data_IF_771655835317
#
_entry.id   IF_771655835317
#
_cell.length_a   1.000
_cell.length_b   1.000
_cell.length_c   1.000
_cell.angle_alpha   90.00
_cell.angle_beta   90.00
_cell.angle_gamma   90.00
#
_symmetry.space_group_name_H-M   'P 1'
#
loop_
_entity.id
_entity.type
_entity.pdbx_description
1 polymer ?
#
# COMPACT_ATOMS: atom_id res chain seq x y z
N UNK A 1 -28.11 -7.61 21.79
CA UNK A 1 -29.19 -8.61 22.83
C UNK A 1 -28.17 -7.73 23.99
N UNK A 2 -26.98 -8.51 24.64
CA UNK A 2 -25.96 -8.61 25.65
C UNK A 2 -26.88 -6.69 26.76
N UNK A 3 -25.84 -5.66 25.60
CA UNK A 3 -25.62 -4.88 25.97
C UNK A 3 -27.23 -3.86 26.84
N UNK A 4 -28.37 -4.38 26.16
CA UNK A 4 -29.64 -4.17 26.01
C UNK A 4 -30.12 -4.86 27.49
N UNK A 5 -29.62 -6.22 27.80
CA UNK A 5 -30.16 -6.77 28.97
C UNK A 5 -29.32 -6.25 30.08
N UNK A 6 -28.03 -5.65 29.79
CA UNK A 6 -26.96 -5.22 31.28
C UNK A 6 -27.26 -3.36 31.21
N UNK A 7 -28.83 -3.12 30.46
CA UNK A 7 -29.00 -1.61 30.48
C UNK A 7 -27.94 -0.52 30.04
N UNK A 8 -27.20 -1.19 29.48
CA UNK A 8 -25.91 -0.23 28.95
C UNK A 8 -26.37 0.50 27.50
N UNK A 9 -27.34 -0.23 26.99
CA UNK A 9 -28.19 0.35 25.61
C UNK A 9 -29.48 0.36 25.76
N UNK A 10 -30.97 0.95 25.67
CA UNK A 10 -31.90 1.47 25.45
C UNK A 10 -32.39 0.51 24.49
N UNK A 11 -33.36 0.28 24.52
CA UNK A 11 -33.70 -1.18 23.81
C UNK A 11 -34.32 -0.24 22.27
N UNK A 12 -35.22 0.70 21.87
CA UNK A 12 -35.41 1.60 21.51
C UNK A 12 -34.34 2.00 20.15
N UNK A 13 -32.36 2.31 20.83
CA UNK A 13 -31.60 2.40 20.23
C UNK A 13 -31.06 1.49 19.79
N UNK A 14 -31.38 0.04 19.90
CA UNK A 14 -30.67 -1.15 19.50
C UNK A 14 -30.84 -1.26 17.81
N UNK A 15 -32.01 -0.95 17.26
CA UNK A 15 -32.36 -0.64 15.68
C UNK A 15 -31.21 0.14 15.07
N UNK A 16 -31.48 1.11 15.25
CA UNK A 16 -30.06 2.18 14.87
C UNK A 16 -28.42 2.08 15.08
N UNK A 17 -28.19 1.66 16.41
CA UNK A 17 -26.71 1.02 16.20
C UNK A 17 -26.69 -0.42 15.58
N UNK A 18 -27.73 -1.38 15.81
CA UNK A 18 -27.40 -2.30 14.49
C UNK A 18 -27.04 -1.81 12.81
N UNK A 19 -28.02 -1.31 12.84
CA UNK A 19 -28.17 -0.77 11.54
C UNK A 19 -26.53 0.34 11.14
N UNK A 20 -26.00 0.90 12.01
CA UNK A 20 -24.66 1.43 12.12
C UNK A 20 -24.12 0.42 12.10
N UNK A 21 -23.70 -0.50 12.62
CA UNK A 21 -23.05 -1.40 12.43
C UNK A 21 -23.15 -1.98 11.08
N UNK A 22 -24.12 -2.20 10.25
CA UNK A 22 -24.57 -3.16 9.06
C UNK A 22 -24.08 -2.07 8.17
N UNK A 23 -23.85 -0.73 8.35
CA UNK A 23 -23.28 0.29 6.85
C UNK A 23 -21.77 -0.57 5.93
N UNK A 24 -22.27 0.13 4.69
CA UNK A 24 -21.06 -0.18 3.92
C UNK A 24 -19.51 0.09 4.47
N UNK A 25 -18.88 -0.63 4.04
CA UNK A 25 -17.39 -0.26 4.71
C UNK A 25 -16.41 0.82 3.36
N UNK A 26 -16.26 1.91 3.73
CA UNK A 26 -16.10 2.92 2.14
C UNK A 26 -14.10 2.71 2.60
N UNK A 27 -13.58 1.96 2.03
CA UNK A 27 -11.59 2.11 1.48
C UNK A 27 -11.14 2.89 1.11
N UNK A 28 -9.81 3.16 1.87
CA UNK A 28 -9.02 3.98 0.47
C UNK A 28 -8.89 3.60 -0.75
N UNK A 29 -9.16 2.07 -1.44
CA UNK A 29 -8.83 2.06 -2.60
C UNK A 29 -9.43 2.37 -3.12
N UNK A 30 -10.87 2.34 -3.13
CA UNK A 30 -12.33 2.95 -3.91
C UNK A 30 -11.87 4.83 -3.92
N UNK A 31 -11.79 5.41 -2.85
CA UNK A 31 -11.50 6.63 -2.83
C UNK A 31 -10.45 7.08 -3.58
N UNK A 32 -9.71 6.22 -3.77
CA UNK A 32 -8.37 6.58 -5.35
C UNK A 32 -8.75 6.92 -6.60
N UNK A 33 -9.66 5.74 -6.90
CA UNK A 33 -10.35 5.13 -8.26
C UNK A 33 -11.29 6.64 -8.33
N UNK A 34 -12.20 6.98 -7.85
CA UNK A 34 -12.88 7.57 -7.83
C UNK A 34 -12.07 9.17 -7.82
N UNK A 35 -11.39 9.53 -7.02
CA UNK A 35 -10.47 10.48 -6.76
C UNK A 35 -9.82 11.15 -8.56
N UNK A 36 -9.19 9.58 -8.95
CA UNK A 36 -8.01 9.36 -10.50
C UNK A 36 -9.53 9.71 -11.48
N UNK A 37 -10.71 9.29 -11.25
CA UNK A 37 -11.54 9.20 -12.51
C UNK A 37 -12.16 10.70 -12.40
N UNK A 38 -12.80 11.55 -11.68
CA UNK A 38 -12.71 12.84 -11.88
C UNK A 38 -12.11 14.00 -11.84
N UNK A 39 -10.41 13.78 -12.42
CA UNK A 39 -9.60 14.40 -12.23
C UNK A 39 -8.82 14.43 -13.92
N UNK A 40 -9.61 13.60 -15.24
CA UNK A 40 -8.94 13.96 -16.28
C UNK A 40 -10.00 14.31 -17.38
N UNK A 41 -9.87 15.55 -18.04
CA UNK A 41 -9.97 15.44 -19.62
C UNK A 41 -9.05 14.86 -20.38
N UNK A 42 -9.91 14.11 -20.95
CA UNK A 42 -8.96 13.41 -22.09
C UNK A 42 -8.22 14.10 -23.32
N UNK A 43 -7.42 14.65 -22.85
CA UNK A 43 -6.19 15.47 -24.00
C UNK A 43 -5.65 14.17 -24.15
N UNK A 44 -5.55 13.74 -25.25
CA UNK A 44 -5.16 13.44 -26.53
C UNK A 44 -3.83 12.91 -26.23
N UNK A 45 -3.05 12.08 -26.14
CA UNK A 45 -1.48 12.12 -26.17
C UNK A 45 -0.78 12.84 -27.35
N UNK A 46 0.30 13.79 -26.99
CA UNK A 46 0.69 14.10 -28.67
C UNK A 46 1.63 13.01 -29.02
N UNK A 47 1.44 11.37 -28.95
CA UNK A 47 2.12 10.48 -29.41
C UNK A 47 0.95 9.76 -30.55
N UNK A 48 -0.29 10.50 -31.30
CA UNK A 48 -0.98 10.47 -32.21
C UNK A 48 -0.32 11.45 -33.49
N UNK A 49 0.43 12.09 -33.29
CA UNK A 49 0.42 13.04 -34.40
C UNK A 49 0.98 12.59 -35.74
N UNK A 50 1.83 11.09 -35.22
CA UNK A 50 2.80 10.77 -36.44
C UNK A 50 2.25 9.91 -37.39
N UNK A 51 1.07 9.25 -37.38
CA UNK A 51 0.69 7.80 -38.51
C UNK A 51 -0.46 8.72 -39.67
N UNK A 52 0.80 9.41 -40.60
CA UNK A 52 0.57 9.11 -42.20
C UNK A 52 0.35 8.04 -42.49
N UNK A 53 -0.80 7.72 -43.19
CA UNK A 53 -0.54 6.60 -43.89
C UNK A 53 0.16 6.72 -45.45
N UNK A 54 0.84 5.49 -45.67
CA UNK A 54 1.45 5.33 -47.19
C UNK A 54 1.38 3.47 -47.02
N UNK A 55 0.38 3.40 -48.00
CA UNK A 55 0.09 2.43 -48.80
C UNK A 55 1.38 2.50 -50.10
N UNK A 56 1.64 1.17 -50.47
CA UNK A 56 1.84 1.00 -52.06
C UNK A 56 3.16 0.03 -52.05
N UNK A 57 3.14 -0.82 -52.55
CA UNK A 57 3.72 -1.88 -53.34
C UNK A 57 4.46 -2.67 -54.16
N UNK A 58 4.45 -4.10 -54.10
CA UNK A 58 5.52 -4.75 -54.36
C UNK A 58 6.88 -4.90 -54.94
N UNK A 59 7.92 -5.05 -55.09
CA UNK A 59 8.47 -5.68 -56.18
C UNK A 59 9.46 -6.94 -55.30
N UNK A 60 9.60 -8.01 -56.18
CA UNK A 60 10.25 -9.11 -56.48
C UNK A 60 11.77 -9.41 -56.36
N UNK A 61 11.95 -10.80 -55.99
CA UNK A 61 13.28 -11.49 -56.51
C UNK A 61 14.60 -11.04 -56.76
N UNK A 62 15.63 -11.40 -55.89
CA UNK A 62 16.20 -12.94 -56.35
C UNK A 62 17.21 -13.63 -55.25
N UNK A 63 17.30 -14.82 -55.08
CA UNK A 63 18.55 -15.73 -55.20
C UNK A 63 19.94 -15.35 -53.77
N UNK A 64 20.52 -15.27 -53.18
CA UNK A 64 21.01 -17.13 -53.28
C UNK A 64 21.87 -17.47 -52.01
N UNK A 65 21.50 -17.88 -51.00
CA UNK A 65 22.36 -19.47 -50.98
C UNK A 65 23.70 -18.97 -49.46
N UNK A 66 23.69 -19.91 -48.64
CA UNK A 66 24.81 -20.27 -48.36
C UNK A 66 25.64 -19.85 -47.00
N UNK A 67 26.08 -20.78 -46.36
CA UNK A 67 26.03 -21.17 -44.81
C UNK A 67 27.50 -20.70 -44.06
N UNK A 68 27.75 -21.04 -43.05
CA UNK A 68 29.22 -21.49 -42.22
C UNK A 68 29.92 -20.54 -42.15
N UNK A 69 31.02 -20.60 -41.07
CA UNK A 69 31.31 -20.88 -39.59
C UNK A 69 33.05 -20.55 -39.57
N UNK A 70 33.19 -19.66 -38.41
CA UNK A 70 34.09 -19.52 -37.68
C UNK A 70 35.29 -19.13 -38.50
N UNK A 71 36.70 -18.79 -37.96
CA UNK A 71 37.41 -18.40 -36.69
C UNK A 71 38.36 -17.53 -36.60
N UNK A 72 38.58 -17.64 -35.10
CA UNK A 72 39.74 -16.58 -34.95
C UNK A 72 40.80 -17.15 -35.25
N UNK A 73 42.17 -16.75 -35.03
CA UNK A 73 42.97 -15.86 -33.99
C UNK A 73 44.15 -14.97 -33.81
N UNK A 74 44.15 -14.14 -33.14
CA UNK A 74 45.74 -13.73 -32.44
C UNK A 74 46.76 -12.99 -32.38
N UNK A 75 47.13 -12.57 -31.70
CA UNK A 75 48.53 -11.60 -31.00
C UNK A 75 48.96 -10.50 -32.30
N UNK A 76 50.23 -9.68 -31.07
CA UNK A 76 50.59 -9.57 -29.73
C UNK A 76 51.48 -7.96 -30.12
N UNK A 77 52.43 -7.59 -29.00
CA UNK A 77 53.26 -7.01 -28.27
C UNK A 77 53.58 -5.17 -28.78
N UNK A 78 53.81 -4.24 -27.97
CA UNK A 78 55.12 -4.38 -27.08
C UNK A 78 54.76 -2.91 -26.33
N UNK A 79 55.65 -2.93 -24.90
CA UNK A 79 55.92 -1.31 -24.00
C UNK A 79 56.83 -0.47 -24.71
N UNK A 80 57.29 0.52 -24.10
CA UNK A 80 56.74 0.64 -22.97
C UNK A 80 56.97 2.56 -22.33
N UNK A 81 57.12 2.79 -21.05
CA UNK A 81 56.70 4.04 -20.38
C UNK A 81 57.55 4.94 -20.03
N UNK A 82 57.64 6.16 -19.55
CA UNK A 82 57.19 7.41 -18.97
C UNK A 82 57.88 9.01 -18.76
N UNK A 83 57.93 10.19 -18.41
CA UNK A 83 57.93 10.36 -17.19
C UNK A 83 56.96 11.03 -16.33
N UNK A 84 57.06 11.02 -15.02
CA UNK A 84 56.86 12.10 -13.64
C UNK A 84 56.13 13.44 -14.19
N UNK A 85 55.65 13.90 -13.15
CA UNK A 85 55.16 13.77 -11.88
C UNK A 85 54.80 15.67 -11.19
N UNK A 86 54.05 15.60 -10.35
CA UNK A 86 53.85 16.07 -9.19
C UNK A 86 52.43 16.74 -9.01
N UNK A 87 52.00 17.46 -7.64
CA UNK A 87 51.06 17.32 -7.15
C UNK A 87 50.38 18.53 -6.64
N UNK A 88 49.49 18.66 -5.76
CA UNK A 88 49.07 19.66 -5.20
C UNK A 88 47.72 20.59 -5.44
N UNK A 89 46.75 20.66 -4.12
CA UNK A 89 45.20 21.23 -4.09
C UNK A 89 45.79 22.78 -4.27
N UNK A 90 44.60 23.49 -4.60
CA UNK A 90 44.39 24.71 -4.27
C UNK A 90 43.33 25.79 -4.72
N UNK A 91 42.39 26.08 -4.15
CA UNK A 91 40.79 26.98 -4.80
C UNK A 91 41.42 28.45 -4.02
N UNK A 92 40.48 29.35 -4.55
CA UNK A 92 39.53 29.89 -5.49
C UNK A 92 39.64 31.29 -5.98
N UNK A 93 39.44 31.71 -6.98
CA UNK A 93 39.01 33.23 -7.59
C UNK A 93 38.53 33.57 -8.94
N UNK A 94 37.23 33.60 -8.72
CA UNK A 94 36.59 35.28 -10.47
C UNK A 94 37.19 35.20 -11.60
N UNK A 95 36.25 35.26 -12.69
CA UNK A 95 35.95 34.86 -14.37
C UNK A 95 36.87 36.00 -15.13
N UNK A 96 36.20 35.64 -16.66
CA UNK A 96 35.20 35.34 -17.41
C UNK A 96 35.92 34.99 -18.55
N UNK A 97 35.32 34.35 -19.43
CA UNK A 97 35.47 34.46 -21.22
C UNK A 97 36.23 32.74 -22.10
N UNK A 98 35.22 32.69 -22.37
CA UNK A 98 35.83 31.97 -23.88
C UNK A 98 35.56 30.29 -24.19
N UNK A 99 34.42 29.63 -24.96
CA UNK A 99 34.41 28.52 -25.96
C UNK A 99 34.53 27.26 -25.53
N UNK A 100 33.21 26.82 -25.75
CA UNK A 100 32.77 25.64 -26.75
C UNK A 100 33.35 24.40 -26.81
N UNK A 101 32.59 23.29 -26.50
CA UNK A 101 32.51 22.44 -26.83
C UNK A 101 32.95 20.97 -26.24
N UNK A 102 31.83 20.21 -25.86
CA UNK A 102 32.15 18.58 -26.14
C UNK A 102 31.81 17.91 -24.59
N UNK A 103 31.27 17.67 -24.41
CA UNK A 103 31.36 15.80 -23.92
C UNK A 103 31.22 15.61 -22.07
N UNK A 104 29.58 14.77 -21.53
CA UNK A 104 30.31 13.57 -21.14
C UNK A 104 29.63 13.81 -19.12
N UNK A 105 28.44 14.25 -19.19
CA UNK A 105 27.67 13.91 -18.42
C UNK A 105 27.10 12.54 -17.87
N UNK A 106 28.22 11.57 -17.78
CA UNK A 106 27.45 10.30 -16.73
C UNK A 106 26.61 10.83 -16.20
N UNK A 107 25.60 9.94 -16.40
CA UNK A 107 24.45 10.00 -15.60
C UNK A 107 23.96 8.57 -14.92
N UNK A 108 24.21 8.40 -13.16
CA UNK A 108 23.77 7.46 -12.78
C UNK A 108 22.63 6.72 -13.28
N UNK A 109 22.95 4.99 -12.90
CA UNK A 109 22.44 3.98 -13.22
C UNK A 109 20.94 3.87 -12.31
N UNK A 110 19.96 4.27 -12.77
CA UNK A 110 18.35 4.36 -11.79
C UNK A 110 17.28 4.47 -13.15
N UNK A 111 17.53 3.35 -13.55
CA UNK A 111 16.60 3.29 -14.81
C UNK A 111 16.32 1.98 -15.30
N UNK A 112 16.45 0.61 -14.55
CA UNK A 112 16.04 -0.50 -15.00
C UNK A 112 15.34 -1.03 -13.81
N UNK A 113 13.79 -0.48 -14.45
CA UNK A 113 12.25 -0.89 -14.23
C UNK A 113 11.63 -0.61 -14.97
N UNK A 114 11.24 -1.79 -15.41
CA UNK A 114 9.46 -2.01 -16.11
C UNK A 114 10.32 -3.41 -17.50
N UNK A 115 9.89 -4.26 -17.08
CA UNK A 115 9.52 -5.55 -17.60
C UNK A 115 8.92 -6.42 -17.22
N UNK A 116 7.81 -7.43 -16.81
CA UNK A 116 7.19 -8.57 -17.81
C UNK A 116 5.56 -8.13 -17.05
N UNK A 117 4.88 -8.08 -18.24
CA UNK A 117 3.08 -7.96 -18.38
C UNK A 117 3.57 -9.61 -18.52
N UNK A 118 2.30 -10.16 -17.28
CA UNK A 118 1.81 -11.58 -17.99
C UNK A 118 0.14 -11.32 -17.44
N UNK A 119 -0.41 -11.52 -18.99
CA UNK A 119 -2.15 -11.33 -18.52
C UNK A 119 -2.00 -12.94 -17.97
N UNK A 120 -2.61 -13.24 -17.15
CA UNK A 120 -3.16 -14.79 -16.89
C UNK A 120 -5.04 -14.24 -16.35
N UNK A 121 -5.76 -14.33 -17.83
CA UNK A 121 -7.25 -14.96 -17.77
C UNK A 121 -7.86 -14.44 -16.97
N UNK A 122 -8.79 -13.62 -17.20
CA UNK A 122 -10.20 -13.31 -16.60
C UNK A 122 -10.42 -14.35 -15.96
N UNK A 123 -10.81 -14.23 -14.38
CA UNK A 123 -11.95 -15.26 -13.30
C UNK A 123 -12.22 -13.83 -12.62
N UNK A 124 -13.86 -13.88 -12.36
CA UNK A 124 -14.56 -12.96 -11.62
C UNK A 124 -14.23 -11.46 -11.08
N UNK A 125 -14.91 -10.70 -11.66
CA UNK A 125 -15.15 -9.11 -11.35
C UNK A 125 -15.36 -8.59 -9.54
N UNK A 126 -15.12 -9.71 -9.00
CA UNK A 126 -15.79 -8.88 -7.44
C UNK A 126 -14.79 -8.45 -6.57
N UNK A 127 -13.49 -9.01 -7.27
CA UNK A 127 -12.33 -9.44 -5.97
C UNK A 127 -10.69 -8.41 -6.49
N UNK A 128 -10.58 -7.14 -7.31
CA UNK A 128 -10.11 -6.61 -7.74
C UNK A 128 -9.74 -5.87 -6.33
N UNK A 129 -9.16 -6.03 -4.95
CA UNK A 129 -9.18 -5.80 -3.85
C UNK A 129 -7.70 -5.21 -3.86
N UNK A 130 -6.78 -4.29 -3.36
CA UNK A 130 -5.82 -3.88 -3.46
C UNK A 130 -4.85 -4.78 -3.18
N UNK A 131 -4.64 -5.74 -4.48
CA UNK A 131 -3.37 -6.67 -4.51
C UNK A 131 -1.69 -6.09 -4.29
N UNK A 132 -1.79 -5.30 -4.65
CA UNK A 132 -0.42 -4.66 -3.68
C UNK A 132 -0.30 -4.54 -2.60
N UNK A 133 -1.18 -4.30 -1.47
CA UNK A 133 -0.95 -4.30 -0.26
C UNK A 133 -1.16 -5.46 0.06
N UNK A 134 -2.29 -6.40 -0.28
CA UNK A 134 -1.50 -7.95 -0.31
C UNK A 134 -0.92 -8.88 0.12
N UNK A 135 0.07 -8.81 -0.94
CA UNK A 135 1.56 -9.07 -1.09
C UNK A 135 2.45 -8.75 0.22
N UNK A 136 1.87 -7.63 1.19
CA UNK A 136 3.06 -7.63 2.19
C UNK A 136 2.16 -8.20 3.54
N UNK A 137 1.41 -8.93 3.51
CA UNK A 137 0.30 -9.31 5.02
C UNK A 137 1.12 -10.78 4.39
N UNK A 138 1.70 -11.31 5.86
CA UNK A 138 1.79 -12.55 6.11
C UNK A 138 0.95 -13.40 5.93
N UNK A 139 1.06 -14.86 5.35
CA UNK A 139 0.53 -16.00 5.61
C UNK A 139 -0.11 -15.90 7.23
N UNK A 140 -1.02 -16.78 6.59
CA UNK A 140 -1.88 -16.66 8.09
C UNK A 140 -1.89 -15.13 9.08
N UNK A 141 -1.84 -14.01 8.50
CA UNK A 141 -2.47 -12.99 9.57
C UNK A 141 -4.11 -12.97 9.29
N UNK A 142 -3.70 -12.10 10.51
CA UNK A 142 -5.53 -12.24 11.21
C UNK A 142 -5.96 -10.29 11.05
N UNK A 143 -7.19 -10.06 10.88
CA UNK A 143 -7.51 -8.90 11.50
C UNK A 143 -8.02 -8.47 12.29
N UNK A 144 -7.64 -6.83 13.19
CA UNK A 144 -7.99 -6.69 14.06
C UNK A 144 -9.20 -5.55 13.31
N UNK A 145 -10.44 -4.80 13.28
CA UNK A 145 -10.87 -3.98 13.33
C UNK A 145 -11.49 -3.02 14.78
N UNK A 146 -11.14 -2.15 14.33
CA UNK A 146 -11.39 -0.76 15.56
C UNK A 146 -12.44 -0.13 14.36
N UNK A 147 -13.14 0.02 14.79
CA UNK A 147 -14.43 0.91 14.68
C UNK A 147 -14.82 1.96 15.47
N UNK A 148 -14.99 3.09 15.15
CA UNK A 148 -15.28 4.35 15.86
C UNK A 148 -15.96 5.17 15.26
N UNK A 149 -16.92 5.76 15.70
CA UNK A 149 -18.21 6.98 15.20
C UNK A 149 -18.58 7.57 15.97
N UNK A 150 -19.45 8.53 15.95
CA UNK A 150 -20.31 9.39 16.89
C UNK A 150 -21.60 9.15 16.14
N UNK A 151 -22.72 9.22 17.08
CA UNK A 151 -24.01 8.79 16.85
C UNK A 151 -25.05 9.97 17.87
N UNK A 152 -26.35 10.42 17.38
CA UNK A 152 -26.81 11.52 17.93
C UNK A 152 -28.05 11.09 18.93
N UNK A 153 -28.33 9.91 18.58
CA UNK A 153 -29.42 8.95 19.85
C UNK A 153 -28.33 8.33 20.93
N UNK A 154 -27.26 8.50 21.01
CA UNK A 154 -26.58 8.00 22.45
C UNK A 154 -26.60 9.22 22.75
N UNK A 155 -26.56 9.09 24.69
CA UNK A 155 -26.17 10.40 25.60
C UNK A 155 -24.92 9.28 25.91
N UNK A 156 -24.26 8.16 25.96
CA UNK A 156 -23.35 8.01 26.94
C UNK A 156 -22.42 7.47 25.94
N UNK A 157 -20.94 7.10 25.95
CA UNK A 157 -20.31 6.01 24.70
C UNK A 157 -20.13 4.68 25.38
N UNK A 158 -20.59 4.25 23.85
CA UNK A 158 -20.68 2.27 24.15
C UNK A 158 -19.38 2.01 23.35
N UNK A 159 -18.78 0.95 24.49
CA UNK A 159 -17.76 0.14 23.91
C UNK A 159 -17.97 -1.27 23.96
N UNK A 160 -17.61 -2.16 22.60
CA UNK A 160 -17.15 -3.61 22.79
C UNK A 160 -15.61 -3.77 22.54
N UNK A 161 -15.60 -4.62 22.85
CA UNK A 161 -14.30 -5.57 22.33
C UNK A 161 -14.52 -6.79 22.13
N UNK A 162 -14.24 -7.60 21.24
CA UNK A 162 -15.12 -8.45 20.98
C UNK A 162 -13.61 -10.02 19.86
N UNK A 163 -13.83 -11.23 21.02
CA UNK A 163 -12.85 -11.82 19.98
C UNK A 163 -13.62 -13.40 19.44
N UNK A 164 -13.44 -13.43 18.33
CA UNK A 164 -14.35 -14.13 17.32
C UNK A 164 -13.57 -15.79 17.79
N UNK A 165 -14.45 -16.93 18.15
CA UNK A 165 -13.93 -18.09 18.10
C UNK A 165 -13.23 -18.72 16.74
N UNK A 166 -13.74 -18.38 15.25
CA UNK A 166 -12.70 -18.51 14.19
C UNK A 166 -12.61 -17.44 13.57
N UNK A 167 -11.71 -17.09 13.41
CA UNK A 167 -11.50 -15.79 12.14
C UNK A 167 -12.43 -16.02 10.89
N UNK A 168 -13.13 -14.77 10.64
CA UNK A 168 -13.48 -15.25 9.51
C UNK A 168 -13.64 -13.70 8.65
N UNK A 169 -13.86 -13.88 7.12
CA UNK A 169 -13.79 -12.81 6.38
C UNK A 169 -14.89 -12.38 6.27
N UNK A 170 -15.23 -11.16 6.73
CA UNK A 170 -16.58 -10.02 6.77
C UNK A 170 -16.64 -9.19 5.22
N UNK A 171 -16.88 -9.67 4.32
CA UNK A 171 -17.04 -9.06 2.91
C UNK A 171 -16.08 -8.03 2.56
N UNK A 172 -16.91 -6.84 2.88
CA UNK A 172 -16.42 -5.38 2.29
C UNK A 172 -15.96 -4.76 3.65
N UNK A 173 -15.91 -5.13 4.89
CA UNK A 173 -15.03 -4.83 6.03
C UNK A 173 -13.75 -4.52 6.34
N UNK A 174 -12.68 -5.30 5.34
CA UNK A 174 -11.68 -5.09 5.57
C UNK A 174 -10.91 -4.82 3.98
N UNK A 175 -10.15 -4.17 3.81
CA UNK A 175 -9.71 -3.72 2.38
C UNK A 175 -9.03 -5.20 1.51
N UNK A 176 -8.72 -5.81 2.08
CA UNK A 176 -8.17 -7.08 1.67
C UNK A 176 -8.86 -8.28 2.42
N UNK A 177 -8.90 -9.59 1.81
CA UNK A 177 -9.99 -10.89 2.46
C UNK A 177 -8.71 -11.06 3.47
N UNK A 178 -8.56 -10.48 4.36
CA UNK A 178 -7.83 -11.04 5.53
C UNK A 178 -9.07 -11.86 6.48
N UNK A 179 -9.44 -12.90 7.14
CA UNK A 179 -10.17 -12.91 8.26
C UNK A 179 -9.74 -12.26 9.14
N UNK A 180 -11.05 -11.52 9.68
CA UNK A 180 -11.05 -10.57 11.12
C UNK A 180 -11.06 -11.72 12.44
N UNK A 181 -10.48 -11.22 13.56
CA UNK A 181 -10.62 -12.21 14.83
C UNK A 181 -10.40 -11.14 16.12
N UNK A 182 -10.32 -10.22 15.85
CA UNK A 182 -10.73 -8.79 17.09
C UNK A 182 -11.73 -7.94 15.81
N UNK A 183 -12.72 -7.37 17.27
CA UNK A 183 -13.26 -5.93 16.76
C UNK A 183 -13.43 -5.20 17.83
N UNK A 184 -13.04 -4.04 17.62
CA UNK A 184 -13.53 -3.24 18.56
C UNK A 184 -13.97 -2.12 18.11
N UNK A 185 -15.18 -1.65 19.19
CA UNK A 185 -16.33 -0.80 18.64
C UNK A 185 -16.30 0.31 19.67
N UNK A 186 -16.14 1.47 19.42
CA UNK A 186 -16.42 2.48 19.95
C UNK A 186 -17.31 3.21 19.44
N UNK A 187 -18.84 3.71 19.99
CA UNK A 187 -19.86 4.83 19.61
C UNK A 187 -20.37 5.87 20.41
N UNK A 188 -20.15 7.19 20.24
CA UNK A 188 -20.41 7.97 21.26
C UNK A 188 -21.10 9.06 20.76
N UNK A 189 -21.66 10.06 21.97
CA UNK A 189 -22.37 11.31 21.45
C UNK A 189 -21.55 12.39 20.53
N UNK A 190 -22.45 13.26 19.77
CA UNK A 190 -21.88 13.69 19.10
C UNK A 190 -21.14 14.97 20.10
N UNK A 191 -20.04 15.15 19.18
CA UNK A 191 -18.97 16.22 19.90
C UNK A 191 -17.88 16.16 20.15
N UNK A 192 -17.71 14.56 20.33
CA UNK A 192 -15.88 13.74 21.10
C UNK A 192 -15.48 12.74 19.98
N UNK A 193 -15.23 13.39 18.93
CA UNK A 193 -15.29 12.22 17.48
C UNK A 193 -13.38 12.19 17.42
N UNK A 194 -12.89 13.82 18.07
CA UNK A 194 -11.28 13.79 17.79
C UNK A 194 -10.76 13.22 18.84
N UNK A 195 -11.63 12.89 20.18
CA UNK A 195 -11.34 11.96 21.19
C UNK A 195 -11.32 10.42 20.69
N UNK A 196 -12.70 10.12 20.32
CA UNK A 196 -12.91 8.91 19.96
C UNK A 196 -11.54 8.17 18.72
N UNK A 197 -11.51 9.13 18.14
CA UNK A 197 -10.37 8.95 16.84
C UNK A 197 -9.06 8.42 17.65
N UNK A 198 -8.64 9.46 18.66
CA UNK A 198 -7.48 9.03 19.49
C UNK A 198 -7.35 7.53 20.60
N UNK A 199 -8.83 7.59 21.33
CA UNK A 199 -9.01 5.74 21.37
C UNK A 199 -8.79 4.83 20.78
N UNK A 200 -9.16 4.80 19.54
CA UNK A 200 -9.19 4.33 18.20
C UNK A 200 -7.43 3.74 18.13
N UNK A 201 -7.13 5.16 17.92
CA UNK A 201 -5.47 4.92 17.30
C UNK A 201 -4.61 4.10 18.64
N UNK A 202 -5.14 4.41 19.80
CA UNK A 202 -4.72 3.71 20.88
C UNK A 202 -4.86 2.53 20.60
N UNK A 203 -6.07 2.08 20.81
CA UNK A 203 -6.48 0.74 21.05
C UNK A 203 -5.67 -0.03 19.77
N UNK A 204 -5.20 0.51 18.51
CA UNK A 204 -5.04 -0.10 17.29
C UNK A 204 -3.32 -0.26 17.51
N UNK A 205 -2.95 0.65 18.36
CA UNK A 205 -1.52 0.47 18.80
C UNK A 205 -1.09 -0.61 19.23
N UNK A 206 -2.11 -0.20 20.57
CA UNK A 206 -1.96 -1.44 22.06
C UNK A 206 -2.22 -2.81 21.13
N UNK A 207 -3.25 -2.98 20.21
CA UNK A 207 -3.53 -4.57 19.47
C UNK A 207 -1.89 -4.83 18.44
N UNK A 208 -1.29 -4.22 17.92
CA UNK A 208 0.22 -4.34 17.54
C UNK A 208 1.30 -4.23 18.73
N UNK A 209 0.93 -4.17 19.84
CA UNK A 209 1.95 -4.56 20.63
C UNK A 209 2.19 -6.41 21.12
N UNK A 210 3.25 -6.90 20.90
CA UNK A 210 3.26 -8.50 21.28
C UNK A 210 2.59 -8.98 21.91
N UNK A 211 2.98 -8.19 23.14
CA UNK A 211 2.51 -9.25 24.45
C UNK A 211 0.91 -9.09 24.66
N UNK A 212 0.19 -7.48 24.62
CA UNK A 212 -0.91 -7.48 24.41
C UNK A 212 -1.85 -8.36 23.87
N UNK A 213 -1.05 -8.19 22.34
CA UNK A 213 -1.96 -9.22 21.60
C UNK A 213 -2.01 -10.73 22.04
N UNK A 214 -0.85 -11.03 22.56
CA UNK A 214 -0.44 -12.52 22.40
C UNK A 214 -1.81 -13.08 24.48
N UNK A 215 -1.91 -12.02 25.05
CA UNK A 215 -3.34 -11.92 26.07
C UNK A 215 -4.13 -11.78 25.17
N UNK A 216 -4.77 -11.36 24.35
CA UNK A 216 -5.73 -10.81 24.03
C UNK A 216 -6.43 -12.49 23.16
N UNK A 217 -5.40 -13.07 22.73
CA UNK A 217 -5.65 -14.40 22.02
C UNK A 217 -5.73 -14.95 23.30
N UNK A 218 -5.14 -14.91 24.73
CA UNK A 218 -5.62 -16.02 25.93
C UNK A 218 -6.52 -15.78 27.10
N UNK A 219 -6.94 -14.23 26.37
CA UNK A 219 -8.13 -13.46 27.75
C UNK A 219 -8.96 -14.31 27.70
N UNK A 220 -9.67 -15.15 28.95
CA UNK A 220 -10.83 -15.67 29.33
C UNK A 220 -11.37 -14.77 30.06
N UNK A 221 -11.58 -13.66 30.54
CA UNK A 221 -11.97 -12.61 31.27
C UNK A 221 -11.87 -11.14 30.97
N UNK A 222 -12.06 -10.22 31.29
CA UNK A 222 -11.93 -8.78 31.26
C UNK A 222 -10.96 -8.26 32.17
N UNK A 223 -10.82 -8.62 32.91
CA UNK A 223 -9.86 -8.37 34.25
C UNK A 223 -8.29 -8.81 33.25
N UNK A 224 -7.81 -10.19 32.48
CA UNK A 224 -7.10 -9.85 31.91
C UNK A 224 -6.65 -8.79 30.74
N UNK A 225 -7.52 -8.61 30.34
CA UNK A 225 -7.22 -7.50 29.00
C UNK A 225 -6.64 -6.11 29.74
N UNK A 226 -7.34 -5.57 30.71
CA UNK A 226 -7.29 -4.60 31.63
C UNK A 226 -5.48 -4.63 32.43
N UNK A 227 -5.53 -6.00 33.33
CA UNK A 227 -4.34 -5.66 33.18
C UNK A 227 -2.99 -5.78 32.29
N UNK A 228 -3.28 -6.18 30.88
CA UNK A 228 -2.51 -5.71 30.23
C UNK A 228 -2.44 -4.45 29.25
N UNK A 229 -3.46 -3.78 29.47
CA UNK A 229 -3.54 -2.70 29.67
C UNK A 229 -2.43 -1.72 30.77
N UNK A 230 -2.59 -1.76 31.48
CA UNK A 230 -1.72 -1.43 32.66
C UNK A 230 -0.55 -1.86 32.76
N UNK A 231 0.03 -3.23 32.11
CA UNK A 231 1.14 -3.70 32.01
C UNK A 231 1.89 -2.90 30.98
N UNK A 232 1.11 -2.47 29.46
CA UNK A 232 1.51 -1.68 28.47
C UNK A 232 1.97 -0.41 28.56
N UNK A 233 1.15 0.38 29.91
CA UNK A 233 1.61 2.04 30.09
C UNK A 233 2.29 1.89 31.10
N UNK A 234 2.93 0.88 31.86
CA UNK A 234 4.04 0.98 32.62
C UNK A 234 5.34 0.98 32.02
N UNK A 235 4.91 -0.11 31.00
CA UNK A 235 6.53 -0.15 29.95
C UNK A 235 6.54 0.76 29.11
N UNK A 236 6.20 1.88 29.07
CA UNK A 236 6.03 2.91 27.82
C UNK A 236 7.05 4.28 28.64
#
# INVERSE_FOLDING_TARGET
DHMCNTGALQEDTREKVREILMQRHRHLHERRKESTMTRLPIIRSLADIGRSHSSAKNLAKSTESVARAASLPTEREQFPAPPTGQPFLTVPGMPPAGGGGGEGMERSPSSVSMSRNNSFADLNGEHKGNLGFMRKIPQGAEASNILVGEVDFLDKPLSAFIRLKTSTVFGDLTEVPVPTRFMFILLGPMGGIASFHEIGRAMATLMSDEVFHEVAYRARARTHLLAAVDEFLDAV
#
